data_IF_785970770403
#
_entry.id   IF_785970770403
#
_cell.length_a   1.000
_cell.length_b   1.000
_cell.length_c   1.000
_cell.angle_alpha   90.00
_cell.angle_beta   90.00
_cell.angle_gamma   90.00
#
_symmetry.space_group_name_H-M   'P 1'
#
loop_
_entity.id
_entity.type
_entity.pdbx_description
1 polymer ?
#
# COMPACT_ATOMS: atom_id res chain seq x y z
N UNK A 1 -3.57 -16.77 9.32
CA UNK A 1 -2.91 -16.18 10.73
C UNK A 1 -2.86 -16.46 11.40
N UNK A 2 -1.69 -16.86 12.29
CA UNK A 2 -1.66 -17.43 13.64
C UNK A 2 -0.67 -16.35 14.36
N UNK A 3 -0.45 -17.00 15.91
CA UNK A 3 0.06 -16.16 16.65
C UNK A 3 1.47 -17.11 16.78
N UNK A 4 2.50 -15.64 17.43
CA UNK A 4 3.53 -16.37 16.70
C UNK A 4 4.48 -15.76 17.80
N UNK A 5 3.97 -16.27 19.04
CA UNK A 5 4.91 -15.88 20.48
C UNK A 5 3.86 -14.37 21.10
N UNK A 6 4.89 -14.09 22.04
CA UNK A 6 4.48 -12.63 22.58
C UNK A 6 5.48 -11.87 22.61
N UNK A 7 5.31 -10.39 22.88
CA UNK A 7 5.85 -9.44 22.94
C UNK A 7 6.11 -8.43 24.04
N UNK A 8 6.62 -7.50 23.83
CA UNK A 8 6.22 -5.90 24.84
C UNK A 8 6.79 -4.73 23.89
N UNK A 9 5.85 -4.07 23.83
CA UNK A 9 5.37 -2.95 22.86
C UNK A 9 4.91 -1.61 24.34
N UNK A 10 5.60 -0.66 24.18
CA UNK A 10 5.75 0.56 24.63
C UNK A 10 5.21 -0.12 26.72
N UNK A 11 6.30 -0.47 26.74
CA UNK A 11 5.65 -1.35 28.27
C UNK A 11 4.88 -2.13 28.59
N UNK A 12 4.22 -2.84 27.61
CA UNK A 12 3.06 -3.93 27.52
C UNK A 12 3.34 -4.80 27.12
N UNK A 13 2.91 -5.89 28.06
CA UNK A 13 2.92 -7.25 27.14
C UNK A 13 1.38 -7.59 26.24
N UNK A 14 2.12 -8.24 24.82
CA UNK A 14 0.87 -8.89 23.87
C UNK A 14 1.38 -10.26 23.07
N UNK A 15 0.43 -10.10 22.29
CA UNK A 15 0.64 -11.19 21.92
C UNK A 15 1.08 -10.83 20.00
N UNK A 16 1.55 -11.54 19.43
CA UNK A 16 2.24 -10.83 17.90
C UNK A 16 1.24 -12.38 17.27
N UNK A 17 0.34 -11.42 16.13
CA UNK A 17 -0.38 -12.35 15.57
C UNK A 17 0.49 -12.07 14.16
N UNK A 18 0.62 -12.89 13.24
CA UNK A 18 1.10 -12.99 11.78
C UNK A 18 0.11 -13.25 11.33
N UNK A 19 0.06 -12.47 9.87
CA UNK A 19 -0.42 -13.19 8.32
C UNK A 19 0.58 -13.40 7.47
N UNK A 20 0.57 -14.08 7.11
CA UNK A 20 1.66 -14.54 5.48
C UNK A 20 0.86 -14.91 4.63
N UNK A 21 0.93 -14.32 3.29
CA UNK A 21 0.34 -14.73 2.00
C UNK A 21 0.65 -16.32 2.06
N UNK A 22 -0.61 -17.20 1.59
CA UNK A 22 -0.55 -18.40 0.84
C UNK A 22 -0.50 -18.67 -0.24
N UNK A 23 -0.56 -17.77 -1.42
CA UNK A 23 -0.28 -17.52 -2.67
C UNK A 23 1.30 -17.20 -2.96
N UNK A 24 2.09 -17.92 -3.94
CA UNK A 24 3.28 -17.94 -4.42
C UNK A 24 3.19 -16.35 -5.37
N UNK A 25 4.90 -15.82 -5.25
CA UNK A 25 4.73 -14.77 -5.89
C UNK A 25 4.04 -13.24 -5.46
N UNK A 26 3.37 -13.69 -3.63
CA UNK A 26 3.58 -11.93 -3.43
C UNK A 26 5.11 -11.80 -2.59
N UNK A 27 5.59 -10.31 -3.08
CA UNK A 27 6.21 -9.63 -2.32
C UNK A 27 6.30 -9.51 -0.74
N UNK A 28 5.11 -9.32 -0.52
CA UNK A 28 4.96 -9.50 1.03
C UNK A 28 5.74 -10.90 1.50
N UNK A 29 6.30 -10.62 2.62
CA UNK A 29 6.65 -11.87 3.52
C UNK A 29 5.90 -11.83 4.56
N UNK A 30 5.59 -11.45 5.32
CA UNK A 30 4.92 -10.96 6.32
C UNK A 30 4.21 -9.78 6.90
N UNK A 31 3.08 -9.52 7.65
CA UNK A 31 2.18 -8.37 8.23
C UNK A 31 2.74 -8.96 10.36
N UNK A 32 2.93 -8.44 11.08
CA UNK A 32 3.29 -8.33 12.15
C UNK A 32 2.19 -7.84 12.90
N UNK A 33 1.11 -7.88 13.93
CA UNK A 33 0.72 -7.05 14.90
C UNK A 33 1.06 -7.58 16.31
N UNK A 34 1.03 -6.64 17.30
CA UNK A 34 1.34 -6.82 18.41
C UNK A 34 0.11 -6.69 18.82
N UNK A 35 -0.65 -7.40 19.58
CA UNK A 35 -1.66 -7.11 20.22
C UNK A 35 -1.85 -6.87 21.64
N UNK A 36 -2.38 -6.28 22.33
CA UNK A 36 -2.11 -6.10 24.21
C UNK A 36 -2.69 -6.78 24.44
N UNK A 37 -2.01 -7.83 25.41
CA UNK A 37 -3.14 -8.90 25.96
C UNK A 37 -3.94 -8.17 26.90
N UNK A 38 -4.24 -7.30 27.45
CA UNK A 38 -5.33 -6.62 28.46
C UNK A 38 -6.58 -6.05 27.51
N UNK A 39 -6.15 -5.24 26.62
CA UNK A 39 -7.06 -4.50 25.96
C UNK A 39 -7.68 -5.15 24.64
N UNK A 40 -7.05 -5.77 23.84
CA UNK A 40 -7.08 -6.28 22.61
C UNK A 40 -6.82 -5.13 21.57
N UNK A 41 -5.85 -3.81 21.94
CA UNK A 41 -5.59 -2.87 21.65
C UNK A 41 -4.10 -3.43 19.98
N UNK A 42 -3.94 -2.68 18.72
CA UNK A 42 -2.74 -3.16 18.42
C UNK A 42 -1.82 -2.16 19.28
N UNK A 43 -0.73 -2.16 19.36
CA UNK A 43 -0.02 -1.67 19.58
C UNK A 43 1.25 -1.41 18.89
N UNK A 44 1.38 -2.61 17.98
CA UNK A 44 2.60 -2.30 16.93
C UNK A 44 2.51 -2.94 15.37
N UNK A 45 2.56 -2.37 14.48
CA UNK A 45 2.26 -2.72 13.12
C UNK A 45 4.09 -3.32 12.51
N UNK A 46 3.91 -4.49 11.78
CA UNK A 46 5.35 -4.43 11.33
C UNK A 46 4.78 -5.08 9.62
N UNK A 47 5.46 -4.40 8.71
CA UNK A 47 5.51 -5.35 7.18
C UNK A 47 6.92 -5.45 6.85
N UNK A 48 6.63 -6.72 6.92
CA UNK A 48 8.31 -7.24 6.50
C UNK A 48 8.28 -8.11 4.99
N UNK A 49 8.86 -7.70 3.91
CA UNK A 49 9.04 -8.22 2.63
C UNK A 49 9.68 -9.41 2.27
N UNK A 50 9.26 -10.35 1.52
CA UNK A 50 8.96 -11.06 1.07
C UNK A 50 11.24 -11.49 0.69
N UNK A 51 11.57 -11.04 0.26
CA UNK A 51 12.95 -10.25 0.11
C UNK A 51 14.24 -10.60 1.87
N UNK A 52 12.98 -10.55 2.72
CA UNK A 52 13.69 -10.41 3.81
C UNK A 52 14.51 -9.06 4.06
N UNK A 53 15.19 -8.77 5.40
CA UNK A 53 15.51 -7.83 6.03
C UNK A 53 14.93 -6.82 6.71
N UNK A 54 15.15 -5.71 6.90
CA UNK A 54 14.50 -5.07 7.19
C UNK A 54 12.85 -4.35 7.03
N UNK A 55 12.12 -4.31 8.02
CA UNK A 55 10.78 -3.95 7.98
C UNK A 55 10.66 -2.58 6.99
N UNK A 56 9.60 -2.71 5.74
CA UNK A 56 9.26 -1.86 4.94
C UNK A 56 7.86 -0.61 5.56
N UNK A 57 7.58 -1.35 6.60
CA UNK A 57 6.89 -0.57 7.45
C UNK A 57 7.04 -0.78 8.62
N UNK A 58 7.36 -0.03 9.75
CA UNK A 58 7.29 -0.68 11.13
C UNK A 58 6.95 0.75 12.12
N UNK A 59 5.44 0.68 12.48
CA UNK A 59 5.36 1.54 13.29
C UNK A 59 4.39 1.14 14.65
N UNK A 60 5.04 2.13 15.79
CA UNK A 60 4.89 1.17 16.58
C UNK A 60 4.76 2.00 18.19
N UNK A 61 3.41 1.99 19.08
CA UNK A 61 3.76 2.85 20.06
C UNK A 61 4.79 3.36 20.83
N UNK A 62 5.36 4.13 21.24
CA UNK A 62 6.58 4.31 22.25
C UNK A 62 5.87 4.23 23.68
N UNK A 63 5.00 5.25 23.94
CA UNK A 63 3.94 5.14 24.92
C UNK A 63 2.75 5.11 24.65
N UNK A 64 1.53 4.36 25.82
CA UNK A 64 0.57 4.09 25.83
C UNK A 64 0.15 4.33 26.84
N UNK A 65 -1.21 5.03 27.02
CA UNK A 65 -1.75 5.37 28.00
C UNK A 65 -3.49 5.06 27.33
N UNK A 66 -4.32 4.30 28.43
CA UNK A 66 -6.03 3.86 27.95
C UNK A 66 -6.86 4.64 28.82
N UNK A 67 -6.10 6.16 29.64
CA UNK A 67 -7.59 6.72 29.91
C UNK A 67 -7.87 7.26 29.24
N UNK A 68 -9.48 7.84 29.47
CA UNK A 68 -10.25 8.88 29.12
C UNK A 68 -9.50 10.03 28.71
N UNK A 69 -9.17 10.82 27.58
CA UNK A 69 -8.38 11.96 27.51
C UNK A 69 -9.56 12.97 27.87
N UNK A 70 -9.17 14.42 28.26
CA UNK A 70 -9.72 15.01 28.98
C UNK A 70 -10.86 15.83 27.76
N UNK A 71 -12.01 16.53 28.27
CA UNK A 71 -12.57 17.09 27.14
C UNK A 71 -11.57 18.31 26.27
N UNK A 72 -11.11 18.98 26.89
CA UNK A 72 -10.38 20.03 26.57
C UNK A 72 -9.05 19.32 25.67
N UNK A 73 -8.61 17.89 25.63
CA UNK A 73 -7.39 17.78 24.58
C UNK A 73 -8.01 18.14 22.95
N UNK A 74 -10.02 17.99 22.57
CA UNK A 74 -10.37 18.33 21.99
C UNK A 74 -10.87 19.87 21.76
N UNK A 75 -10.24 20.64 22.17
CA UNK A 75 -10.53 22.22 22.16
C UNK A 75 -10.11 22.92 20.73
N UNK A 76 -10.34 22.94 20.01
CA UNK A 76 -9.69 23.76 18.99
C UNK A 76 -9.20 25.29 19.75
N UNK A 77 -8.37 25.35 19.75
CA UNK A 77 -8.16 26.94 19.53
C UNK A 77 -6.67 27.20 18.71
N UNK A 78 -7.65 27.95 17.77
CA UNK A 78 -6.41 28.69 16.80
C UNK A 78 -5.66 29.84 16.99
N UNK A 79 -4.40 29.65 16.34
CA UNK A 79 -3.28 30.44 16.79
C UNK A 79 -3.37 32.24 16.54
N UNK A 80 -3.39 32.81 16.59
CA UNK A 80 -3.53 34.46 16.43
C UNK A 80 -3.02 34.72 15.07
N UNK A 81 -4.65 34.88 14.61
CA UNK A 81 -3.96 35.29 12.52
C UNK A 81 -4.48 34.49 12.08
N UNK A 82 -4.79 34.04 12.60
CA UNK A 82 -5.55 31.96 11.78
C UNK A 82 -6.93 32.22 10.98
N UNK A 83 -6.68 32.43 9.63
CA UNK A 83 -8.13 32.09 9.18
C UNK A 83 -8.45 31.04 9.25
N UNK A 84 -9.91 31.10 10.01
CA UNK A 84 -10.48 29.39 10.04
C UNK A 84 -11.43 29.74 9.28
N UNK A 85 -11.45 28.43 7.93
CA UNK A 85 -12.47 28.21 7.03
C UNK A 85 -13.25 27.08 7.52
N UNK A 86 -14.53 27.38 7.46
CA UNK A 86 -15.34 26.19 7.20
C UNK A 86 -16.35 25.58 6.23
N UNK A 87 -15.92 24.37 5.71
CA UNK A 87 -16.54 23.07 4.61
C UNK A 87 -17.77 23.00 5.19
N UNK A 88 -18.95 23.50 4.43
CA UNK A 88 -20.17 22.55 5.06
C UNK A 88 -20.06 20.90 4.96
N UNK A 89 -20.23 20.44 6.05
CA UNK A 89 -20.19 19.00 6.40
C UNK A 89 -21.29 17.86 5.34
N UNK A 90 -20.83 17.12 4.58
CA UNK A 90 -22.19 16.51 4.50
C UNK A 90 -22.80 16.05 5.26
N UNK A 91 -24.47 16.41 5.44
CA UNK A 91 -25.21 16.17 6.25
C UNK A 91 -25.38 14.64 6.49
N UNK A 92 -24.16 13.50 6.05
CA UNK A 92 -25.06 11.84 6.73
C UNK A 92 -24.29 11.66 7.73
N UNK A 93 -24.40 11.89 8.71
CA UNK A 93 -23.74 11.99 9.58
C UNK A 93 -24.09 11.76 10.91
N UNK A 94 -25.28 11.51 11.36
CA UNK A 94 -26.15 11.62 12.93
C UNK A 94 -26.92 10.71 13.08
N UNK A 95 -26.68 8.93 13.05
CA UNK A 95 -27.76 8.17 13.51
C UNK A 95 -26.66 6.84 13.54
N UNK A 96 -25.91 6.96 14.62
CA UNK A 96 -24.69 5.40 15.49
C UNK A 96 -25.56 5.25 16.81
N UNK A 97 -26.09 4.78 16.70
CA UNK A 97 -26.99 3.84 17.86
C UNK A 97 -27.04 2.24 17.69
N UNK A 98 -25.61 1.99 17.94
CA UNK A 98 -25.77 0.67 18.22
C UNK A 98 -25.84 -0.75 17.04
N UNK A 99 -24.56 -0.78 16.85
CA UNK A 99 -24.13 -2.44 16.59
C UNK A 99 -22.63 -2.50 15.99
N UNK A 100 -21.59 -3.59 15.93
CA UNK A 100 -20.31 -3.43 15.57
C UNK A 100 -20.42 -3.46 14.56
N UNK A 101 -19.86 -2.77 13.47
CA UNK A 101 -20.25 -2.47 11.98
C UNK A 101 -19.19 -3.00 11.24
N UNK A 102 -18.81 -4.00 10.44
CA UNK A 102 -17.74 -4.58 9.99
C UNK A 102 -16.76 -3.17 9.59
N UNK A 103 -15.52 -3.63 9.42
CA UNK A 103 -14.00 -2.72 9.54
C UNK A 103 -14.39 -1.67 8.17
N UNK A 104 -13.21 -0.72 7.87
CA UNK A 104 -13.80 0.39 7.01
C UNK A 104 -14.06 -0.35 5.76
N UNK A 105 -15.04 -0.34 5.16
CA UNK A 105 -15.41 -0.08 3.45
C UNK A 105 -14.62 0.93 2.81
N UNK A 106 -12.99 0.46 2.72
CA UNK A 106 -12.11 1.65 1.72
C UNK A 106 -12.52 1.19 0.92
N UNK A 107 -13.25 -0.44 0.14
CA UNK A 107 -13.54 -0.70 -1.39
C UNK A 107 -14.14 -0.08 -1.98
N UNK A 108 -14.98 0.95 -1.46
CA UNK A 108 -16.23 1.75 -2.66
C UNK A 108 -16.13 2.75 -2.76
N UNK A 109 -15.17 3.82 -2.24
CA UNK A 109 -14.76 4.96 -2.69
C UNK A 109 -13.49 5.60 -3.22
N UNK A 110 -12.46 3.91 -3.51
CA UNK A 110 -11.52 3.62 -4.15
C UNK A 110 -11.86 3.73 -5.56
N UNK A 111 -13.66 2.45 -5.48
CA UNK A 111 -13.69 2.78 -6.82
C UNK A 111 -14.20 3.75 -7.74
N UNK A 112 -14.51 5.05 -8.04
CA UNK A 112 -15.05 6.00 -8.68
C UNK A 112 -13.57 6.91 -9.53
N UNK A 113 -12.97 6.30 -9.47
CA UNK A 113 -11.67 7.15 -10.32
C UNK A 113 -10.99 5.65 -11.29
N UNK A 114 -11.53 4.34 -11.55
CA UNK A 114 -11.07 3.55 -11.78
C UNK A 114 -11.60 3.37 -12.99
N UNK A 115 -12.51 3.82 -13.21
CA UNK A 115 -13.06 3.51 -15.17
C UNK A 115 -11.96 3.17 -16.45
N UNK A 116 -11.33 1.94 -16.45
CA UNK A 116 -10.48 1.65 -16.78
C UNK A 116 -9.36 0.74 -16.42
N UNK A 117 -9.34 0.35 -15.21
CA UNK A 117 -8.32 -0.43 -14.33
C UNK A 117 -9.22 -1.74 -14.47
N UNK A 118 -7.96 -2.56 -14.97
CA UNK A 118 -8.00 -4.09 -15.06
C UNK A 118 -7.52 -4.80 -14.12
N UNK A 119 -8.35 -5.15 -12.99
CA UNK A 119 -7.18 -6.24 -12.31
C UNK A 119 -7.38 -7.64 -12.16
N UNK A 120 -6.00 -7.99 -12.30
CA UNK A 120 -5.41 -9.33 -12.79
C UNK A 120 -5.23 -9.86 -11.48
N UNK A 121 -6.13 -11.61 -10.65
CA UNK A 121 -5.62 -12.22 -9.76
C UNK A 121 -6.56 -11.80 -8.79
N UNK A 122 -6.03 -12.38 -7.47
CA UNK A 122 -6.97 -12.22 -6.28
C UNK A 122 -5.96 -12.05 -5.00
N UNK A 123 -6.03 -11.27 -4.12
CA UNK A 123 -5.39 -11.18 -3.02
C UNK A 123 -4.03 -10.31 -3.22
N UNK A 124 -3.25 -11.36 -2.29
CA UNK A 124 -2.08 -10.94 -2.21
C UNK A 124 -1.28 -10.90 -3.60
N UNK A 125 -1.76 -12.05 -4.40
CA UNK A 125 -1.42 -11.87 -5.98
C UNK A 125 -2.17 -11.09 -7.02
N UNK A 126 -2.69 -9.74 -6.80
CA UNK A 126 -3.63 -8.89 -7.53
C UNK A 126 -2.36 -8.04 -8.38
N UNK A 127 -2.94 -8.11 -9.17
CA UNK A 127 -1.78 -6.78 -10.46
C UNK A 127 -3.10 -5.85 -10.72
N UNK A 128 -2.43 -4.60 -10.52
CA UNK A 128 -3.87 -3.76 -11.17
C UNK A 128 -3.03 -3.42 -13.11
N UNK A 129 -3.88 -3.28 -13.83
CA UNK A 129 -3.59 -2.95 -15.32
C UNK A 129 -3.71 -1.54 -15.25
N UNK A 130 -3.31 -1.51 -16.32
CA UNK A 130 -3.87 0.48 -17.07
C UNK A 130 -3.23 0.59 -18.44
N UNK A 131 -3.89 1.22 -19.45
CA UNK A 131 -3.84 1.36 -20.39
C UNK A 131 -3.25 2.69 -20.45
N UNK A 132 -2.29 3.38 -20.53
CA UNK A 132 -1.74 4.79 -20.91
C UNK A 132 -2.20 5.52 -21.98
N UNK A 133 -2.93 4.87 -23.10
CA UNK A 133 -3.46 5.73 -24.36
C UNK A 133 -2.33 6.45 -25.71
N UNK A 134 -0.71 6.03 -24.99
CA UNK A 134 0.07 6.37 -26.16
C UNK A 134 0.96 5.21 -26.49
N UNK A 135 1.66 5.36 -27.18
CA UNK A 135 2.97 4.33 -27.66
C UNK A 135 3.69 3.83 -26.29
N UNK A 136 3.84 2.81 -25.71
CA UNK A 136 4.28 2.71 -24.47
C UNK A 136 5.89 2.89 -24.62
N UNK A 137 6.47 3.58 -23.85
CA UNK A 137 7.85 4.50 -23.45
C UNK A 137 8.18 4.84 -22.55
N UNK A 138 9.00 4.02 -21.30
CA UNK A 138 9.54 5.22 -20.51
C UNK A 138 9.40 6.71 -20.89
N UNK A 139 9.18 7.75 -20.24
CA UNK A 139 9.40 9.16 -20.21
C UNK A 139 10.87 9.63 -20.49
N UNK A 140 11.63 8.89 -21.37
CA UNK A 140 12.49 9.07 -21.51
C UNK A 140 13.33 9.89 -23.01
N UNK A 141 11.95 10.24 -23.55
CA UNK A 141 11.77 11.07 -24.98
C UNK A 141 11.83 13.00 -24.29
N UNK A 142 13.32 13.07 -24.04
CA UNK A 142 13.51 14.47 -23.50
C UNK A 142 14.95 14.49 -23.71
N UNK A 143 15.51 14.77 -24.45
CA UNK A 143 17.01 14.99 -24.78
C UNK A 143 17.15 16.56 -25.07
N UNK A 144 17.35 17.23 -23.38
CA UNK A 144 18.10 18.77 -23.71
C UNK A 144 17.53 19.40 -22.24
N UNK A 145 16.88 18.71 -21.05
CA UNK A 145 16.60 19.26 -19.82
C UNK A 145 16.99 18.16 -18.68
N UNK A 146 16.78 19.26 -17.60
CA UNK A 146 17.37 18.53 -16.16
C UNK A 146 15.99 17.23 -16.42
N UNK A 147 14.90 16.76 -17.16
CA UNK A 147 13.89 15.90 -17.06
C UNK A 147 15.06 14.76 -17.74
N UNK A 148 15.91 14.88 -18.51
CA UNK A 148 16.84 13.64 -19.02
C UNK A 148 17.55 13.03 -18.19
N UNK A 149 18.41 13.44 -17.24
CA UNK A 149 18.89 13.21 -16.46
C UNK A 149 17.78 12.24 -15.15
N UNK A 150 16.72 12.68 -15.24
CA UNK A 150 15.34 11.56 -14.73
C UNK A 150 15.75 10.12 -15.14
N UNK A 151 15.74 10.54 -17.04
CA UNK A 151 15.10 9.51 -17.58
C UNK A 151 16.49 8.72 -17.75
N UNK A 152 17.41 8.88 -17.93
CA UNK A 152 18.77 7.59 -17.68
C UNK A 152 18.58 6.96 -16.32
N UNK A 153 18.23 7.77 -15.03
CA UNK A 153 18.64 7.35 -13.16
C UNK A 153 16.97 6.86 -13.56
N UNK A 154 15.98 6.41 -14.47
CA UNK A 154 15.12 5.57 -14.37
C UNK A 154 15.18 4.30 -14.88
N UNK A 155 15.93 4.27 -16.78
CA UNK A 155 16.40 3.45 -17.31
C UNK A 155 17.35 2.76 -16.80
N UNK A 156 17.64 3.05 -15.63
CA UNK A 156 18.79 2.34 -14.88
C UNK A 156 18.57 1.40 -13.68
N UNK A 157 17.31 1.64 -13.27
CA UNK A 157 16.38 0.97 -12.55
C UNK A 157 15.47 0.13 -12.42
N UNK A 158 15.41 0.28 -14.13
CA UNK A 158 14.55 -0.97 -15.02
C UNK A 158 15.06 -2.20 -15.29
N UNK A 159 14.33 -3.28 -14.75
CA UNK A 159 15.19 -4.41 -15.98
C UNK A 159 14.01 -4.92 -17.03
N UNK A 160 15.01 -4.97 -18.34
CA UNK A 160 14.53 -5.02 -19.45
C UNK A 160 13.84 -6.61 -19.52
N UNK A 161 12.46 -6.86 -19.76
CA UNK A 161 12.27 -8.04 -20.10
C UNK A 161 11.49 -8.19 -21.14
N UNK A 162 11.40 -9.94 -21.47
CA UNK A 162 10.70 -10.44 -22.93
C UNK A 162 9.99 -11.38 -22.42
N UNK A 163 8.68 -11.31 -22.72
CA UNK A 163 7.18 -12.20 -22.30
C UNK A 163 6.27 -12.44 -23.95
N UNK A 164 5.50 -13.28 -23.69
CA UNK A 164 4.69 -13.14 -25.22
C UNK A 164 3.48 -11.98 -25.25
N UNK A 165 3.78 -11.12 -24.54
CA UNK A 165 3.48 -9.37 -24.73
C UNK A 165 4.25 -8.40 -25.16
N UNK A 166 5.71 -9.22 -25.32
CA UNK A 166 6.41 -8.44 -26.23
C UNK A 166 7.10 -8.33 -24.94
N UNK A 167 8.17 -6.88 -25.17
CA UNK A 167 9.04 -6.26 -24.39
C UNK A 167 8.46 -4.96 -23.61
N UNK A 168 9.51 -4.93 -22.28
CA UNK A 168 9.10 -3.93 -21.61
C UNK A 168 9.60 -3.79 -20.74
N UNK A 169 9.93 -2.83 -19.27
CA UNK A 169 10.92 -2.38 -18.70
C UNK A 169 9.76 -2.99 -17.27
N UNK A 170 10.80 -3.51 -16.36
CA UNK A 170 10.55 -3.91 -14.88
C UNK A 170 11.05 -3.20 -14.07
N UNK A 171 10.52 -2.22 -13.60
CA UNK A 171 10.67 -0.98 -12.06
C UNK A 171 10.57 -2.04 -10.00
N UNK A 172 11.40 -1.85 -9.94
CA UNK A 172 11.15 -3.03 -8.45
C UNK A 172 11.34 -2.38 -7.29
N UNK A 173 10.54 -2.55 -6.41
CA UNK A 173 11.19 -2.01 -5.23
C UNK A 173 11.05 -3.36 -4.21
N UNK A 174 11.06 -2.86 -3.13
CA UNK A 174 11.28 -4.34 -1.85
C UNK A 174 9.78 -4.97 -2.14
N UNK A 175 8.41 -3.90 -2.24
CA UNK A 175 7.29 -4.48 -2.18
C UNK A 175 6.55 -4.52 -3.80
N UNK A 176 6.64 -3.51 -4.41
CA UNK A 176 5.83 -2.88 -5.59
C UNK A 176 6.73 -3.06 -6.54
N UNK A 177 6.42 -3.65 -7.36
CA UNK A 177 6.89 -3.73 -8.62
C UNK A 177 5.84 -3.48 -9.38
N UNK A 178 6.51 -3.21 -11.13
CA UNK A 178 5.41 -2.06 -12.19
C UNK A 178 6.12 -2.45 -13.40
N UNK A 179 5.57 -3.54 -14.35
CA UNK A 179 6.20 -3.77 -15.47
C UNK A 179 5.45 -2.55 -16.71
N UNK A 180 5.89 -1.85 -17.08
CA UNK A 180 5.89 -0.87 -18.17
C UNK A 180 6.09 -1.87 -19.69
N UNK A 181 5.24 -2.00 -20.29
CA UNK A 181 5.17 -2.91 -21.84
C UNK A 181 5.37 -1.38 -22.92
N UNK A 182 5.96 -2.27 -24.26
CA UNK A 182 5.78 -1.31 -25.04
C UNK A 182 4.44 -0.77 -25.92
N UNK A 183 3.12 -1.85 -25.62
CA UNK A 183 2.52 -1.39 -26.51
C UNK A 183 1.39 -0.43 -25.52
N UNK A 184 2.04 0.19 -24.19
CA UNK A 184 1.64 1.32 -23.57
C UNK A 184 0.62 0.39 -22.01
N UNK A 185 0.69 -0.68 -22.18
CA UNK A 185 0.31 -1.49 -21.04
C UNK A 185 1.05 -1.23 -19.28
N UNK A 186 0.77 -0.89 -18.59
CA UNK A 186 1.00 -0.82 -17.36
C UNK A 186 0.23 -1.84 -16.08
N UNK A 187 1.48 -2.65 -15.75
CA UNK A 187 0.82 -4.24 -14.77
C UNK A 187 1.39 -3.50 -13.17
N UNK A 188 1.09 -2.90 -12.16
CA UNK A 188 1.70 -3.01 -11.01
C UNK A 188 0.76 -3.76 -9.85
N UNK A 189 1.86 -4.72 -9.31
CA UNK A 189 1.49 -5.07 -7.71
C UNK A 189 2.68 -5.44 -6.77
N UNK A 190 2.05 -5.60 -6.17
CA UNK A 190 2.74 -6.37 -4.40
C UNK A 190 3.55 -7.42 -4.83
N UNK A 191 3.72 -7.96 -6.04
CA UNK A 191 4.27 -9.15 -6.83
C UNK A 191 5.34 -9.10 -7.60
N UNK A 192 6.10 -10.14 -7.33
CA UNK A 192 7.65 -10.64 -7.80
C UNK A 192 7.62 -10.29 -9.36
N UNK A 193 8.41 -9.38 -10.12
CA UNK A 193 9.02 -9.84 -11.33
C UNK A 193 8.32 -10.81 -12.42
N UNK A 194 8.82 -12.22 -12.39
CA UNK A 194 7.96 -12.82 -12.83
C UNK A 194 6.51 -13.14 -12.72
N UNK A 195 5.92 -12.87 -11.45
CA UNK A 195 4.40 -12.74 -11.57
C UNK A 195 3.72 -11.57 -12.34
N UNK A 196 4.68 -10.50 -12.61
CA UNK A 196 4.35 -9.43 -13.46
C UNK A 196 4.14 -9.83 -15.07
N UNK A 197 5.13 -11.06 -15.48
CA UNK A 197 4.98 -11.11 -16.49
C UNK A 197 4.28 -11.76 -16.77
N UNK A 198 4.10 -12.87 -15.74
CA UNK A 198 2.78 -14.00 -15.88
C UNK A 198 1.64 -13.01 -16.49
N UNK A 199 1.53 -12.41 -15.51
CA UNK A 199 -0.10 -11.48 -15.13
C UNK A 199 -0.01 -11.10 -16.77
N UNK A 200 1.38 -10.20 -17.23
CA UNK A 200 1.16 -9.37 -18.89
C UNK A 200 0.86 -10.83 -20.16
N UNK A 201 1.60 -12.17 -19.77
CA UNK A 201 1.47 -12.79 -20.54
C UNK A 201 -0.25 -13.44 -21.19
N UNK A 202 -0.92 -13.34 -19.51
CA UNK A 202 -2.35 -14.20 -19.50
C UNK A 202 -3.24 -13.28 -19.73
N UNK A 203 -2.46 -11.48 -19.72
CA UNK A 203 -3.39 -10.41 -19.93
C UNK A 203 -4.06 -10.32 -21.32
N UNK A 204 -3.49 -10.89 -22.04
CA UNK A 204 -3.56 -10.96 -23.81
C UNK A 204 -4.98 -11.41 -24.20
#
# INVERSE_FOLDING_TARGET
MTVDGTAQVAGRDAYKLVVKPKQSGSTVGAISIAVDHRTGMPLKFTLTPASGGAAVVDVGFTRVSFDKPSASTFDFTPPKGAKVTEDEAPEKGREHSGKPERGPKAEEDLGKGLDGLKMLGEGWNSVAVFDTGGEGGLPTGGTGGPAGDLGGFLGSLGDEVKGDFGTGTVFSTRLVNALITEDGKVYVGAVTKDALVKAADAGK
#
